data_IF_827058569031
#
_entry.id   IF_827058569031
#
_cell.length_a   1.000
_cell.length_b   1.000
_cell.length_c   1.000
_cell.angle_alpha   90.00
_cell.angle_beta   90.00
_cell.angle_gamma   90.00
#
_symmetry.space_group_name_H-M   'P 1'
#
loop_
_entity.id
_entity.type
_entity.pdbx_description
1 polymer ?
#
# COMPACT_ATOMS: atom_id res chain seq x y z
N UNK A 1 -11.79 -1.06 56.68
CA UNK A 1 -10.73 -0.75 55.52
C UNK A 1 -9.70 -1.93 55.55
N UNK A 2 -9.82 -2.77 54.87
CA UNK A 2 -8.78 -3.94 54.69
C UNK A 2 -7.72 -3.53 53.59
N UNK A 3 -6.49 -3.20 53.80
CA UNK A 3 -5.78 -2.69 53.12
C UNK A 3 -4.87 -3.55 52.02
N UNK A 4 -4.67 -3.40 50.38
CA UNK A 4 -3.92 -3.89 49.51
C UNK A 4 -2.41 -3.76 49.69
N UNK A 5 -2.09 -4.92 51.17
CA UNK A 5 -0.64 -4.37 50.61
C UNK A 5 -0.30 -5.98 50.18
N UNK A 6 1.33 -5.96 49.99
CA UNK A 6 1.57 -6.85 49.60
C UNK A 6 1.12 -8.15 47.75
N UNK A 7 1.32 -7.22 47.16
CA UNK A 7 1.64 -7.93 45.80
C UNK A 7 2.67 -8.26 45.61
N UNK A 8 3.90 -8.51 45.91
CA UNK A 8 5.18 -8.99 45.49
C UNK A 8 5.24 -9.64 44.03
N UNK A 9 5.75 -9.11 43.25
CA UNK A 9 5.96 -9.27 41.68
C UNK A 9 7.64 -10.04 41.60
N UNK A 10 7.76 -11.03 42.51
CA UNK A 10 8.66 -11.94 42.15
C UNK A 10 9.04 -12.34 41.30
N UNK A 11 8.96 -11.66 39.97
CA UNK A 11 9.93 -12.70 38.84
C UNK A 11 10.79 -13.27 38.57
N UNK A 12 10.67 -14.64 39.09
CA UNK A 12 12.08 -15.54 38.77
C UNK A 12 12.75 -15.05 37.56
N UNK A 13 13.28 -14.15 37.68
CA UNK A 13 14.46 -14.02 35.96
C UNK A 13 15.79 -14.65 36.27
N UNK A 14 15.39 -16.27 36.51
CA UNK A 14 16.48 -17.04 35.76
C UNK A 14 16.67 -16.92 34.70
N UNK A 15 17.48 -16.12 33.83
CA UNK A 15 17.82 -16.06 32.65
C UNK A 15 18.13 -15.00 32.10
N UNK A 16 18.13 -13.29 32.57
CA UNK A 16 18.18 -12.22 32.15
C UNK A 16 19.41 -12.04 31.62
N UNK A 17 20.60 -12.28 31.16
CA UNK A 17 21.48 -11.66 30.52
C UNK A 17 21.54 -10.52 31.31
N UNK A 18 22.01 -9.84 32.09
CA UNK A 18 22.06 -8.72 32.80
C UNK A 18 22.66 -7.58 31.61
N UNK A 19 21.91 -6.85 30.72
CA UNK A 19 22.32 -5.71 29.98
C UNK A 19 23.23 -5.11 31.12
N UNK A 20 24.59 -5.06 30.47
CA UNK A 20 25.47 -3.88 31.33
C UNK A 20 24.88 -2.65 31.14
N UNK A 21 24.26 -1.78 32.40
CA UNK A 21 24.18 -0.57 32.55
C UNK A 21 25.67 0.16 32.21
N UNK A 22 25.10 0.97 30.72
CA UNK A 22 26.49 1.98 30.44
C UNK A 22 26.57 2.74 31.28
N UNK A 23 27.53 2.63 32.20
CA UNK A 23 27.87 3.46 33.36
C UNK A 23 27.63 5.02 32.48
N UNK A 24 27.23 6.28 32.70
CA UNK A 24 26.96 6.84 31.97
C UNK A 24 28.21 7.80 32.92
N UNK A 25 29.55 8.14 31.80
CA UNK A 25 30.47 8.30 31.48
C UNK A 25 30.45 9.68 32.11
N UNK A 26 30.53 10.46 33.14
CA UNK A 26 30.51 11.63 33.51
C UNK A 26 32.51 12.06 33.49
N UNK A 27 32.37 12.55 32.59
CA UNK A 27 33.96 13.18 32.78
C UNK A 27 33.91 14.76 33.73
N UNK A 28 34.57 15.13 34.46
CA UNK A 28 33.98 16.37 35.46
C UNK A 28 32.82 16.88 35.62
N UNK A 29 32.25 16.23 35.74
CA UNK A 29 30.47 16.51 36.23
C UNK A 29 29.80 17.14 35.09
N UNK A 30 30.23 16.62 33.55
CA UNK A 30 29.42 16.84 32.45
C UNK A 30 29.08 15.74 31.94
N UNK A 31 28.11 15.13 31.50
CA UNK A 31 27.65 14.05 30.31
C UNK A 31 28.58 14.22 29.26
N UNK A 32 29.43 13.37 28.65
CA UNK A 32 30.14 12.70 27.29
C UNK A 32 29.24 12.21 26.46
N UNK A 33 28.67 13.56 25.49
CA UNK A 33 27.48 12.38 24.43
C UNK A 33 28.53 11.16 23.73
N UNK A 34 27.72 10.27 24.08
CA UNK A 34 28.19 9.07 22.95
C UNK A 34 27.56 8.90 21.49
N UNK A 35 28.12 8.85 20.35
CA UNK A 35 27.82 8.76 19.38
C UNK A 35 26.45 7.67 18.81
N UNK A 36 25.61 8.45 18.62
CA UNK A 36 24.57 7.41 18.73
C UNK A 36 24.16 5.88 17.54
N UNK A 37 23.83 4.79 18.02
CA UNK A 37 24.32 3.83 17.46
C UNK A 37 22.66 3.37 16.90
N UNK A 38 22.22 3.73 15.83
CA UNK A 38 21.06 2.39 15.47
C UNK A 38 20.38 1.15 16.00
N UNK A 39 19.35 1.59 16.79
CA UNK A 39 18.90 -0.13 17.24
C UNK A 39 17.33 0.53 16.62
N UNK A 40 16.88 -1.16 15.91
CA UNK A 40 15.45 -1.00 15.84
C UNK A 40 14.69 -1.25 17.09
N UNK A 41 13.49 -0.83 17.47
CA UNK A 41 12.60 -1.64 18.21
C UNK A 41 11.52 -2.02 17.58
N UNK A 42 11.00 -2.97 18.15
CA UNK A 42 9.03 -3.18 17.19
C UNK A 42 8.20 -1.93 18.31
N UNK A 43 7.85 -1.20 17.51
CA UNK A 43 6.80 -0.03 17.67
C UNK A 43 5.42 -0.60 17.82
N UNK A 44 4.65 -1.64 16.62
CA UNK A 44 3.39 -2.23 16.46
C UNK A 44 3.70 -3.44 16.11
N UNK A 45 3.02 -4.61 16.57
CA UNK A 45 2.64 -5.66 15.85
C UNK A 45 1.22 -6.04 16.05
N UNK A 46 0.20 -6.09 14.65
CA UNK A 46 -0.99 -6.24 14.57
C UNK A 46 -1.08 -7.50 13.48
N UNK A 47 -2.09 -8.25 14.24
CA UNK A 47 -2.73 -9.44 13.13
C UNK A 47 -4.20 -9.97 13.36
N UNK A 48 -4.24 -10.53 12.39
CA UNK A 48 -6.09 -11.21 12.10
C UNK A 48 -5.76 -12.65 11.76
N UNK A 49 -6.36 -13.21 11.82
CA UNK A 49 -6.91 -14.75 11.34
C UNK A 49 -8.29 -14.99 10.54
N UNK A 50 -8.37 -15.00 9.26
CA UNK A 50 -10.12 -15.36 8.29
C UNK A 50 -9.72 -16.59 8.24
N UNK A 51 -11.13 -17.24 8.06
CA UNK A 51 -11.24 -18.30 7.50
C UNK A 51 -12.66 -18.22 6.35
N UNK A 52 -11.89 -18.41 4.83
CA UNK A 52 -13.10 -18.13 3.66
C UNK A 52 -12.91 -19.52 3.52
N UNK A 53 -13.88 -19.82 2.95
CA UNK A 53 -14.81 -21.50 2.13
C UNK A 53 -13.84 -21.73 0.74
N UNK A 54 -13.19 -20.23 -0.01
CA UNK A 54 -12.62 -20.16 -0.72
C UNK A 54 -10.97 -20.71 -1.10
N UNK A 55 -10.31 -20.06 0.10
CA UNK A 55 -8.69 -19.79 0.14
C UNK A 55 -8.69 -20.36 1.48
N UNK A 56 -9.70 -21.42 2.36
CA UNK A 56 -9.12 -21.48 3.49
C UNK A 56 -8.84 -21.11 4.68
N UNK A 57 -8.00 -20.81 5.76
CA UNK A 57 -7.24 -20.12 6.81
C UNK A 57 -6.47 -18.94 5.45
N UNK A 58 -7.14 -17.71 5.87
CA UNK A 58 -6.04 -16.60 5.71
C UNK A 58 -5.58 -16.10 6.45
N UNK A 59 -4.22 -15.67 6.90
CA UNK A 59 -3.94 -14.82 7.59
C UNK A 59 -3.33 -13.31 7.47
N UNK A 60 -2.88 -12.44 8.51
CA UNK A 60 -3.04 -10.67 8.13
C UNK A 60 -1.70 -10.67 8.99
N UNK A 61 -0.94 -9.66 8.91
CA UNK A 61 -0.11 -9.64 9.94
C UNK A 61 0.75 -8.33 9.39
N UNK A 62 1.06 -7.23 10.51
CA UNK A 62 1.87 -6.27 10.22
C UNK A 62 2.88 -6.31 11.50
N UNK A 63 4.02 -5.65 10.76
CA UNK A 63 5.27 -5.08 11.62
C UNK A 63 5.69 -4.17 11.61
N UNK A 64 5.95 -2.92 12.43
CA UNK A 64 6.81 -1.98 12.32
C UNK A 64 7.42 -1.87 13.49
N UNK A 65 8.86 -1.55 12.54
CA UNK A 65 10.21 -0.96 13.03
C UNK A 65 10.57 0.48 13.29
N UNK A 66 10.87 1.17 14.34
CA UNK A 66 11.93 2.14 14.23
C UNK A 66 13.01 2.24 15.25
N UNK A 67 14.09 3.11 14.86
CA UNK A 67 15.08 3.49 15.80
C UNK A 67 14.65 4.40 16.72
N UNK A 68 15.16 4.42 17.82
CA UNK A 68 14.98 5.49 19.14
C UNK A 68 14.41 7.09 18.58
N UNK A 69 15.17 7.64 17.16
CA UNK A 69 15.38 8.92 17.14
C UNK A 69 14.29 8.91 15.92
N UNK A 70 13.79 7.89 15.59
CA UNK A 70 12.74 7.83 14.53
C UNK A 70 12.92 7.96 12.70
N UNK A 71 14.52 7.78 13.11
CA UNK A 71 15.60 7.86 11.42
C UNK A 71 15.37 7.36 10.70
N UNK A 72 14.76 6.21 10.93
CA UNK A 72 15.14 4.53 10.29
C UNK A 72 13.40 4.29 10.44
N UNK A 73 12.86 3.46 9.62
CA UNK A 73 11.64 3.27 10.08
C UNK A 73 11.47 2.07 9.08
N UNK A 74 11.09 0.64 9.39
CA UNK A 74 10.70 -0.86 8.55
C UNK A 74 9.34 -1.25 8.98
N UNK A 75 8.55 -1.45 7.75
CA UNK A 75 6.98 -1.84 8.28
C UNK A 75 7.67 -2.79 6.98
N UNK A 76 6.69 -4.02 7.89
CA UNK A 76 6.60 -5.32 6.82
C UNK A 76 5.33 -5.81 7.23
N UNK A 77 4.22 -6.17 6.06
CA UNK A 77 3.02 -6.27 5.91
C UNK A 77 3.05 -7.90 5.32
N UNK A 78 2.01 -8.85 5.63
CA UNK A 78 1.62 -10.18 5.10
C UNK A 78 0.15 -9.70 5.40
N UNK A 79 -0.83 -10.58 4.25
CA UNK A 79 -1.69 -10.93 3.97
C UNK A 79 -1.48 -12.53 3.32
N UNK A 80 -1.21 -13.77 4.13
CA UNK A 80 -0.85 -15.13 3.54
C UNK A 80 -2.50 -15.79 3.27
N UNK A 81 -2.43 -16.25 1.81
CA UNK A 81 -3.26 -16.81 1.69
C UNK A 81 -2.46 -18.26 1.52
N UNK A 82 -3.09 -19.37 0.72
CA UNK A 82 -2.90 -21.00 0.03
C UNK A 82 -1.37 -21.02 -0.12
N UNK A 83 -0.98 -19.94 -0.93
CA UNK A 83 0.79 -19.93 -1.15
C UNK A 83 1.55 -18.61 -1.54
N UNK A 84 2.38 -18.80 -1.50
CA UNK A 84 3.35 -17.50 -1.76
C UNK A 84 2.96 -16.61 -2.62
N UNK A 85 2.37 -17.32 -3.87
CA UNK A 85 2.28 -16.33 -5.31
C UNK A 85 0.83 -15.59 -5.27
N UNK A 86 -0.21 -16.35 -3.95
CA UNK A 86 -0.82 -15.70 -3.94
C UNK A 86 -1.12 -14.99 -2.40
N UNK A 87 -0.20 -14.57 -1.99
CA UNK A 87 -0.34 -13.98 -0.76
C UNK A 87 0.13 -12.53 -1.01
N UNK A 88 -0.77 -11.26 -0.07
CA UNK A 88 -0.18 -9.94 0.00
C UNK A 88 0.99 -9.87 0.39
N UNK A 89 1.98 -9.18 0.12
CA UNK A 89 3.23 -8.74 0.72
C UNK A 89 3.99 -7.49 0.69
N UNK A 90 4.94 -7.11 1.58
CA UNK A 90 4.94 -5.56 1.38
C UNK A 90 6.30 -5.41 2.29
N UNK A 91 7.55 -5.00 1.89
CA UNK A 91 8.32 -4.47 2.87
C UNK A 91 8.48 -2.81 2.55
N UNK A 92 8.85 -2.21 3.42
CA UNK A 92 9.52 -0.56 3.36
C UNK A 92 10.47 -0.72 4.08
N UNK A 93 11.23 0.30 3.72
CA UNK A 93 12.21 1.17 4.61
C UNK A 93 12.03 2.45 4.12
N UNK A 94 11.90 3.43 5.36
CA UNK A 94 12.73 4.80 5.53
C UNK A 94 13.59 5.34 6.03
N UNK A 95 14.21 6.44 5.38
CA UNK A 95 15.09 6.82 5.97
C UNK A 95 14.90 8.40 6.38
N UNK A 96 14.66 9.47 7.52
CA UNK A 96 14.16 10.06 8.02
C UNK A 96 15.12 11.23 8.58
N UNK A 97 16.36 10.43 8.54
CA UNK A 97 17.39 11.67 9.30
C UNK A 97 17.25 12.91 9.09
N UNK A 98 17.30 13.43 8.05
CA UNK A 98 17.75 14.52 7.25
C UNK A 98 16.09 15.23 6.51
N UNK A 99 16.65 16.50 6.07
CA UNK A 99 15.05 17.11 5.58
C UNK A 99 14.54 16.49 4.75
N UNK A 100 15.36 15.89 3.13
CA UNK A 100 14.86 14.82 2.73
C UNK A 100 14.05 13.49 3.25
N UNK A 101 13.41 12.94 3.07
CA UNK A 101 13.09 11.62 3.21
C UNK A 101 13.17 10.60 1.80
N UNK A 102 13.27 9.77 2.41
CA UNK A 102 13.99 8.84 1.53
C UNK A 102 12.54 7.34 1.49
N UNK A 103 12.42 6.86 1.05
CA UNK A 103 11.42 5.37 1.25
C UNK A 103 12.05 4.30 -0.14
N UNK A 104 12.17 3.33 0.14
CA UNK A 104 12.43 2.14 -0.48
C UNK A 104 10.70 0.76 -0.11
N UNK A 105 10.66 0.57 -0.80
CA UNK A 105 9.50 -0.54 -1.36
C UNK A 105 9.57 -1.70 -1.92
N UNK A 106 9.13 -2.90 -1.27
CA UNK A 106 9.25 -3.91 -2.01
C UNK A 106 7.56 -4.42 -2.20
N UNK A 107 6.67 -4.67 -2.84
CA UNK A 107 5.60 -5.51 -3.01
C UNK A 107 4.77 -5.98 -4.15
N UNK A 108 4.08 -7.12 -3.18
CA UNK A 108 3.20 -8.01 -4.45
C UNK A 108 2.26 -7.89 -3.96
N UNK A 109 1.04 -7.95 -4.70
CA UNK A 109 -0.39 -7.89 -4.29
C UNK A 109 -1.28 -9.48 -5.33
N UNK A 110 -1.98 -9.96 -5.01
CA UNK A 110 -3.00 -10.74 -5.43
C UNK A 110 -3.78 -10.83 -5.45
N UNK A 111 -4.58 -10.50 -6.70
CA UNK A 111 -6.21 -9.84 -7.10
C UNK A 111 -6.93 -11.08 -7.46
N UNK A 112 -8.32 -12.36 -7.06
CA UNK A 112 -8.61 -13.00 -7.62
C UNK A 112 -9.99 -12.11 -8.25
N UNK A 113 -10.32 -12.67 -9.46
CA UNK A 113 -11.61 -12.44 -9.59
C UNK A 113 -12.54 -13.60 -10.76
N UNK A 114 -13.61 -13.58 -10.80
CA UNK A 114 -14.18 -15.03 -11.43
C UNK A 114 -13.93 -14.73 -13.29
N UNK A 115 -13.48 -15.73 -13.90
CA UNK A 115 -12.70 -15.92 -15.11
C UNK A 115 -13.93 -16.69 -15.67
N UNK A 116 -14.22 -17.45 -15.46
CA UNK A 116 -15.56 -18.55 -15.66
C UNK A 116 -15.88 -19.35 -14.85
N UNK A 117 -17.26 -19.82 -15.17
CA UNK A 117 -17.82 -20.85 -14.29
C UNK A 117 -17.03 -21.27 -13.34
N UNK A 118 -16.23 -22.22 -13.81
CA UNK A 118 -14.91 -23.14 -13.16
C UNK A 118 -13.81 -22.17 -12.88
N UNK A 119 -13.30 -20.95 -13.52
CA UNK A 119 -12.26 -20.93 -13.73
C UNK A 119 -12.23 -18.73 -12.66
N UNK A 120 -10.95 -19.16 -12.15
CA UNK A 120 -10.51 -17.97 -11.42
C UNK A 120 -9.42 -17.36 -11.95
N UNK A 121 -9.23 -15.74 -12.58
CA UNK A 121 -8.30 -14.93 -13.09
C UNK A 121 -7.75 -14.78 -11.69
N UNK A 122 -6.32 -14.74 -11.95
CA UNK A 122 -5.39 -14.18 -11.12
C UNK A 122 -4.19 -13.06 -11.24
N UNK A 123 -4.80 -11.91 -10.73
CA UNK A 123 -4.02 -10.80 -11.36
C UNK A 123 -2.58 -10.70 -9.88
N UNK A 124 -1.65 -10.42 -10.61
CA UNK A 124 -0.59 -10.48 -9.60
C UNK A 124 0.73 -9.04 -10.13
N UNK A 125 0.08 -8.10 -8.63
CA UNK A 125 0.81 -7.16 -8.79
C UNK A 125 2.30 -6.99 -8.63
N UNK A 126 3.50 -7.18 -8.59
CA UNK A 126 4.58 -7.44 -7.78
C UNK A 126 5.86 -5.62 -8.34
N UNK A 127 6.58 -5.38 -7.68
CA UNK A 127 7.65 -4.48 -7.49
C UNK A 127 8.36 -4.27 -6.32
N UNK A 128 9.14 -3.50 -6.99
CA UNK A 128 9.96 -2.22 -6.35
C UNK A 128 9.49 -0.97 -6.32
N UNK A 129 9.53 0.01 -5.45
CA UNK A 129 9.08 1.58 -5.12
C UNK A 129 10.50 2.04 -4.48
N UNK A 130 10.77 2.97 -5.31
CA UNK A 130 11.59 4.24 -4.57
C UNK A 130 11.22 5.73 -4.47
N UNK A 131 11.05 6.40 -3.02
CA UNK A 131 10.85 7.48 -3.32
C UNK A 131 11.53 8.11 -2.18
N UNK A 132 11.56 9.90 -2.75
CA UNK A 132 12.19 10.73 -2.02
C UNK A 132 11.11 11.94 -1.85
N UNK A 133 11.14 12.47 -0.91
CA UNK A 133 10.25 13.72 -0.22
C UNK A 133 11.40 14.69 -0.19
N UNK A 134 11.11 15.90 -0.66
CA UNK A 134 11.92 17.26 0.02
C UNK A 134 10.86 18.06 0.04
N UNK A 135 10.68 19.02 1.21
CA UNK A 135 9.58 19.94 2.04
C UNK A 135 10.67 21.05 1.83
N UNK A 136 9.93 22.08 0.75
CA UNK A 136 10.33 23.29 0.79
C UNK A 136 10.15 23.93 1.71
N UNK A 137 8.72 23.68 2.65
CA UNK A 137 8.70 24.67 3.39
C UNK A 137 6.90 23.36 4.34
N UNK A 138 6.79 24.19 5.63
CA UNK A 138 5.76 23.27 6.06
C UNK A 138 4.58 23.02 5.83
N UNK A 139 4.01 23.89 4.34
CA UNK A 139 3.33 23.35 3.59
C UNK A 139 3.17 22.94 2.23
N UNK A 140 4.66 22.90 2.01
CA UNK A 140 5.31 23.14 0.21
C UNK A 140 6.22 21.57 0.41
N UNK A 141 6.10 20.63 -0.68
CA UNK A 141 7.05 19.59 -0.81
C UNK A 141 6.95 19.15 -2.13
N UNK A 142 8.15 18.48 -2.81
CA UNK A 142 7.95 17.79 -3.95
C UNK A 142 8.66 16.45 -3.92
N UNK A 143 7.99 15.40 -4.32
CA UNK A 143 8.29 13.81 -4.32
C UNK A 143 8.32 13.41 -5.46
N UNK A 144 9.31 12.93 -5.52
CA UNK A 144 10.07 11.68 -6.49
C UNK A 144 9.74 10.55 -6.35
N UNK A 145 9.45 9.76 -7.41
CA UNK A 145 8.93 8.07 -7.42
C UNK A 145 10.05 7.71 -8.54
N UNK A 146 10.46 6.36 -8.34
CA UNK A 146 10.38 5.57 -9.50
C UNK A 146 9.79 4.29 -8.71
N UNK A 147 8.92 3.48 -9.87
CA UNK A 147 8.43 2.17 -9.60
C UNK A 147 9.10 1.41 -10.39
N UNK A 148 9.19 0.30 -10.26
CA UNK A 148 9.60 -0.74 -11.19
C UNK A 148 8.27 -2.29 -11.16
N UNK A 149 7.72 -2.07 -11.75
CA UNK A 149 6.22 -2.61 -12.02
C UNK A 149 5.92 -3.77 -12.54
N UNK A 150 5.35 -4.87 -12.30
CA UNK A 150 5.28 -6.27 -13.02
C UNK A 150 3.83 -6.62 -12.37
N UNK A 151 2.95 -6.91 -13.97
CA UNK A 151 1.70 -7.18 -13.78
C UNK A 151 1.74 -9.14 -14.50
N UNK A 152 1.15 -9.87 -14.01
CA UNK A 152 0.86 -10.87 -14.04
C UNK A 152 -0.14 -11.33 -14.44
N UNK A 153 -0.77 -11.53 -15.12
CA UNK A 153 -2.46 -12.75 -15.11
C UNK A 153 -2.17 -13.71 -15.64
N UNK A 154 -2.76 -14.95 -14.45
CA UNK A 154 -3.06 -16.29 -15.01
C UNK A 154 -4.51 -16.92 -15.04
N UNK A 155 -4.93 -17.84 -15.23
CA UNK A 155 -6.30 -18.19 -15.30
C UNK A 155 -5.88 -19.64 -14.39
N UNK A 156 -6.62 -19.94 -13.03
CA UNK A 156 -6.72 -21.21 -12.73
C UNK A 156 -8.15 -21.33 -12.93
N UNK A 157 -8.34 -22.80 -12.95
CA UNK A 157 -8.98 -23.64 -13.45
C UNK A 157 -9.11 -24.57 -11.90
N UNK A 158 -10.80 -24.57 -11.56
CA UNK A 158 -11.14 -25.37 -10.54
C UNK A 158 -11.04 -26.78 -10.57
N UNK A 159 -10.22 -27.71 -10.38
CA UNK A 159 -10.18 -29.21 -10.41
C UNK A 159 -10.05 -29.83 -8.90
N UNK A 160 -10.63 -31.11 -9.64
CA UNK A 160 -10.90 -32.26 -8.53
C UNK A 160 -10.18 -32.73 -8.21
N UNK A 161 -9.13 -33.35 -7.13
CA UNK A 161 -7.90 -33.98 -7.24
C UNK A 161 -8.09 -35.37 -7.31
N UNK A 162 -7.54 -36.07 -6.70
CA UNK A 162 -7.28 -38.25 -6.87
C UNK A 162 -8.42 -38.46 -5.37
N UNK A 163 -7.83 -37.16 -4.47
CA UNK A 163 -8.41 -36.96 -3.25
C UNK A 163 -9.57 -36.97 -3.22
N UNK A 164 -10.52 -36.48 -3.81
CA UNK A 164 -11.71 -35.65 -3.64
C UNK A 164 -12.14 -34.26 -3.41
N UNK A 165 -10.62 -33.64 -3.58
CA UNK A 165 -10.63 -32.24 -2.66
C UNK A 165 -10.43 -31.00 -4.11
N UNK A 166 -10.95 -29.72 -3.66
CA UNK A 166 -11.03 -28.83 -5.04
C UNK A 166 -9.42 -28.01 -4.83
N UNK A 167 -9.28 -28.35 -6.31
CA UNK A 167 -7.42 -27.72 -6.06
C UNK A 167 -7.73 -26.92 -7.13
N UNK A 168 -7.20 -25.36 -7.04
CA UNK A 168 -6.80 -24.56 -8.19
C UNK A 168 -5.40 -24.67 -9.38
N UNK A 169 -5.55 -24.81 -10.02
CA UNK A 169 -4.63 -25.68 -10.95
C UNK A 169 -4.61 -24.29 -11.79
N UNK A 170 -3.55 -24.03 -11.84
CA UNK A 170 -2.78 -23.00 -13.66
C UNK A 170 -3.16 -23.71 -14.83
N UNK A 171 -4.01 -22.60 -15.56
CA UNK A 171 -4.16 -23.39 -17.01
C UNK A 171 -2.70 -23.41 -17.77
N UNK A 172 -2.91 -24.11 -18.67
CA UNK A 172 -1.35 -24.03 -19.42
C UNK A 172 -1.52 -23.07 -20.18
N UNK A 173 -0.31 -22.20 -20.57
CA UNK A 173 -0.43 -21.10 -21.52
C UNK A 173 -1.31 -19.63 -21.43
N UNK A 174 -2.06 -20.10 -20.35
CA UNK A 174 -2.58 -18.40 -19.84
C UNK A 174 -1.86 -17.61 -18.94
N UNK A 175 -0.75 -17.60 -19.14
CA UNK A 175 0.03 -16.72 -18.22
C UNK A 175 0.67 -15.60 -19.20
N UNK A 176 -0.15 -14.38 -19.06
CA UNK A 176 0.52 -13.06 -19.80
C UNK A 176 1.18 -12.36 -18.62
N UNK A 177 2.43 -11.76 -18.56
CA UNK A 177 3.31 -10.67 -17.66
C UNK A 177 3.59 -8.80 -18.88
N UNK A 178 3.69 -8.50 -17.78
CA UNK A 178 3.88 -6.76 -18.68
C UNK A 178 4.77 -6.38 -17.68
N UNK A 179 5.39 -5.72 -17.89
CA UNK A 179 6.68 -4.49 -17.05
C UNK A 179 6.27 -3.13 -17.52
N UNK A 180 6.59 -2.85 -16.48
CA UNK A 180 6.18 -0.89 -16.60
C UNK A 180 7.34 -0.64 -15.47
N UNK A 181 8.17 1.08 -16.36
CA UNK A 181 8.90 1.18 -15.59
C UNK A 181 8.01 3.01 -15.53
N UNK A 182 7.84 3.50 -14.10
CA UNK A 182 7.14 4.29 -13.73
C UNK A 182 7.82 5.59 -12.78
N UNK A 183 8.69 6.37 -13.54
CA UNK A 183 9.05 7.50 -12.95
C UNK A 183 7.68 8.42 -12.79
N UNK A 184 7.51 8.89 -11.38
CA UNK A 184 6.40 10.47 -10.94
C UNK A 184 7.75 11.02 -10.36
N UNK A 185 6.86 12.59 -10.34
CA UNK A 185 6.84 13.85 -9.84
C UNK A 185 5.83 14.13 -9.22
N UNK A 186 5.72 14.77 -8.18
CA UNK A 186 4.55 15.30 -7.50
C UNK A 186 4.98 17.08 -6.50
N UNK A 187 4.13 17.99 -7.24
CA UNK A 187 4.45 18.77 -6.25
C UNK A 187 2.84 19.43 -5.71
N UNK A 188 3.17 19.19 -4.15
CA UNK A 188 1.81 19.10 -3.02
C UNK A 188 2.61 20.60 -2.04
N UNK A 189 1.11 21.04 -1.73
CA UNK A 189 0.70 22.35 -1.18
C UNK A 189 -0.31 21.62 -0.22
N UNK A 190 -0.57 22.08 1.25
CA UNK A 190 -1.15 21.72 1.81
C UNK A 190 -0.88 22.05 3.27
N UNK A 191 -2.02 23.53 3.66
CA UNK A 191 -1.70 23.81 4.15
C UNK A 191 -3.44 23.79 5.17
N UNK A 192 -4.00 22.56 4.95
CA UNK A 192 -5.28 21.93 5.53
C UNK A 192 -5.35 22.10 7.21
N UNK A 193 -6.22 22.60 7.61
CA UNK A 193 -6.80 22.38 9.22
C UNK A 193 -7.77 21.39 9.90
N UNK A 194 -7.37 20.32 9.97
CA UNK A 194 -8.08 19.13 10.35
C UNK A 194 -8.70 19.21 11.94
N UNK A 195 -10.05 18.90 11.79
CA UNK A 195 -10.77 19.04 13.43
C UNK A 195 -11.02 17.59 13.42
N UNK A 196 -11.97 17.05 14.03
CA UNK A 196 -12.20 15.73 14.62
C UNK A 196 -12.54 14.96 13.36
N UNK A 197 -13.56 15.24 12.88
CA UNK A 197 -13.79 14.38 11.16
C UNK A 197 -13.52 14.70 10.18
N UNK A 198 -12.56 15.63 10.51
CA UNK A 198 -12.11 16.01 8.86
C UNK A 198 -11.42 17.47 8.79
N UNK A 199 -10.90 17.66 7.32
CA UNK A 199 -10.40 18.90 7.06
C UNK A 199 -11.66 20.29 7.69
N UNK A 200 -11.12 20.98 8.00
CA UNK A 200 -12.07 22.22 8.47
C UNK A 200 -12.14 23.64 8.01
N UNK A 201 -10.81 23.89 7.74
CA UNK A 201 -10.36 25.13 6.67
C UNK A 201 -9.08 25.07 5.85
N UNK A 202 -8.59 25.98 5.22
CA UNK A 202 -7.52 25.34 4.43
C UNK A 202 -7.68 25.27 2.50
N UNK A 203 -6.73 25.00 2.56
CA UNK A 203 -6.16 24.40 1.05
C UNK A 203 -5.10 23.20 0.78
N UNK A 204 -5.48 22.05 -0.16
CA UNK A 204 -4.96 21.23 -0.44
C UNK A 204 -4.74 21.06 -2.20
N UNK A 205 -3.34 21.05 -2.30
CA UNK A 205 -2.82 20.82 -4.05
C UNK A 205 -2.11 19.65 -3.90
N UNK A 206 -2.56 18.66 -5.22
CA UNK A 206 -1.66 17.89 -5.27
C UNK A 206 -1.49 17.92 -7.05
N UNK A 207 -0.19 18.49 -7.72
CA UNK A 207 -0.36 18.16 -9.28
C UNK A 207 0.70 16.72 -9.35
N UNK A 208 0.45 15.71 -10.23
CA UNK A 208 1.00 15.03 -10.11
C UNK A 208 1.89 14.11 -11.37
N UNK A 209 2.68 14.44 -12.04
CA UNK A 209 3.37 13.42 -13.52
C UNK A 209 3.69 12.31 -13.24
N UNK A 210 2.96 11.27 -13.87
CA UNK A 210 3.73 10.06 -13.90
C UNK A 210 3.79 9.47 -15.33
N UNK A 211 4.81 8.78 -15.87
CA UNK A 211 4.99 8.61 -17.32
C UNK A 211 5.16 6.94 -17.14
N UNK A 212 5.17 6.33 -18.27
CA UNK A 212 6.07 4.99 -18.96
C UNK A 212 6.36 5.39 -19.96
N UNK A 213 8.00 5.53 -20.22
CA UNK A 213 9.01 5.83 -21.54
C UNK A 213 8.55 4.61 -22.08
N UNK A 214 8.21 3.58 -22.08
CA UNK A 214 8.19 2.44 -23.16
C UNK A 214 9.74 2.31 -23.32
N UNK A 215 10.44 2.50 -22.39
CA UNK A 215 11.93 1.62 -22.27
C UNK A 215 12.07 -0.08 -21.95
N UNK A 216 12.35 -0.25 -22.64
CA UNK A 216 12.06 -1.90 -22.66
C UNK A 216 10.90 -1.94 -21.85
N UNK A 217 9.95 -1.49 -21.82
CA UNK A 217 9.07 -1.85 -21.26
C UNK A 217 7.40 -1.71 -22.21
N UNK A 218 6.29 -3.29 -21.69
CA UNK A 218 4.95 -3.13 -22.74
C UNK A 218 3.96 -2.10 -22.64
N UNK A 219 4.44 -1.05 -21.68
CA UNK A 219 3.72 0.59 -21.56
C UNK A 219 4.34 1.85 -21.80
N UNK A 220 3.70 2.29 -22.82
CA UNK A 220 4.38 3.79 -23.34
C UNK A 220 2.74 4.58 -22.94
N UNK A 221 2.98 5.74 -21.63
CA UNK A 221 2.09 6.71 -21.72
C UNK A 221 2.76 7.85 -20.62
N UNK A 222 1.70 8.98 -20.70
CA UNK A 222 2.08 9.67 -19.84
C UNK A 222 0.99 10.33 -19.38
N UNK A 223 0.85 10.52 -17.92
CA UNK A 223 -0.41 11.35 -17.11
C UNK A 223 -0.23 11.77 -16.28
N UNK A 224 -0.80 13.18 -16.63
CA UNK A 224 -0.74 14.72 -15.72
C UNK A 224 -2.05 14.50 -14.53
N UNK A 225 -2.29 14.22 -13.29
CA UNK A 225 -2.86 15.01 -12.40
C UNK A 225 -3.10 15.92 -11.74
N UNK A 226 -3.88 16.79 -12.15
CA UNK A 226 -4.21 17.65 -10.41
C UNK A 226 -5.42 17.99 -9.55
N UNK A 227 -5.41 17.55 -8.75
CA UNK A 227 -6.03 17.68 -6.74
C UNK A 227 -6.44 18.72 -6.62
N UNK A 228 -7.19 19.56 -6.40
CA UNK A 228 -7.41 20.71 -5.65
C UNK A 228 -8.50 20.51 -4.64
N UNK A 229 -7.80 21.09 -3.74
CA UNK A 229 -9.58 20.95 -2.70
C UNK A 229 -9.28 22.36 -1.80
N UNK A 230 -10.55 22.57 -1.36
CA UNK A 230 -10.55 23.96 -0.42
C UNK A 230 -11.53 23.92 0.13
N UNK A 231 -11.36 24.20 1.86
CA UNK A 231 -11.89 24.26 2.93
C UNK A 231 -12.32 25.41 3.33
N UNK A 232 -13.65 25.76 3.89
CA UNK A 232 -14.15 26.94 4.39
C UNK A 232 -14.95 26.51 5.97
N UNK A 233 -14.71 27.12 6.44
CA UNK A 233 -15.35 26.88 8.17
C UNK A 233 -16.37 28.17 8.06
N UNK A 234 -18.03 27.96 8.57
CA UNK A 234 -18.53 28.55 8.82
C UNK A 234 -19.23 28.64 9.91
N UNK A 235 -18.80 29.69 10.95
CA UNK A 235 -19.24 29.57 12.40
C UNK A 235 -18.53 28.33 12.71
N UNK A 236 -19.12 27.41 13.79
CA UNK A 236 -18.80 26.19 14.76
C UNK A 236 -18.89 25.00 14.35
N UNK A 237 -20.01 24.95 13.05
CA UNK A 237 -20.47 23.42 13.19
C UNK A 237 -20.37 23.47 11.76
N UNK A 238 -20.69 24.48 10.54
CA UNK A 238 -20.25 23.85 9.85
C UNK A 238 -18.97 23.94 8.87
N UNK A 239 -18.29 23.21 7.66
CA UNK A 239 -17.71 23.18 7.23
C UNK A 239 -17.98 22.76 5.22
N UNK A 240 -17.60 23.67 4.57
CA UNK A 240 -17.92 23.55 3.20
C UNK A 240 -16.74 23.29 2.30
N UNK A 241 -16.06 21.92 1.88
CA UNK A 241 -15.47 21.78 1.21
C UNK A 241 -15.67 21.34 -0.25
N UNK A 242 -14.95 21.93 -1.01
CA UNK A 242 -14.94 21.84 -2.53
C UNK A 242 -13.87 21.52 -3.24
N UNK A 243 -13.58 20.21 -4.16
CA UNK A 243 -12.81 19.56 -4.77
C UNK A 243 -13.00 19.67 -6.11
N UNK A 244 -11.91 20.13 -6.81
CA UNK A 244 -11.59 20.18 -8.19
C UNK A 244 -10.26 19.31 -8.48
N UNK A 245 -10.79 18.17 -9.71
CA UNK A 245 -10.23 17.12 -10.06
C UNK A 245 -10.22 17.46 -11.65
N UNK A 246 -8.97 17.42 -12.29
CA UNK A 246 -8.41 16.85 -13.57
C UNK A 246 -7.55 16.21 -13.84
N UNK A 247 -7.10 15.56 -14.54
CA UNK A 247 -6.52 13.97 -14.82
C UNK A 247 -6.71 14.11 -16.80
N UNK A 248 -5.68 14.10 -17.16
CA UNK A 248 -5.02 13.94 -18.77
C UNK A 248 -3.91 12.60 -18.76
N UNK A 249 -4.65 11.47 -19.79
CA UNK A 249 -3.43 10.60 -19.99
C UNK A 249 -3.45 10.72 -21.50
N UNK A 250 -2.06 10.30 -21.71
CA UNK A 250 -1.74 10.19 -23.14
C UNK A 250 -0.83 9.33 -23.69
N UNK A 251 -0.98 8.77 -24.73
CA UNK A 251 0.19 7.81 -25.43
C UNK A 251 -0.44 6.37 -25.85
N UNK A 252 0.07 5.24 -26.25
CA UNK A 252 -0.74 4.41 -26.75
C UNK A 252 -1.37 3.14 -25.45
N UNK A 253 -1.36 3.38 -24.20
CA UNK A 253 -1.47 2.78 -23.25
C UNK A 253 -2.14 3.85 -22.54
N UNK A 254 -2.86 4.66 -23.02
CA UNK A 254 -3.39 5.84 -21.80
C UNK A 254 -4.34 5.64 -21.13
N UNK A 255 -3.94 5.94 -19.47
CA UNK A 255 -4.82 5.62 -18.44
C UNK A 255 -6.25 6.15 -18.81
N UNK A 256 -7.15 5.23 -18.40
CA UNK A 256 -8.65 5.87 -18.24
C UNK A 256 -9.18 6.31 -17.22
N UNK A 257 -9.72 7.40 -17.12
CA UNK A 257 -10.36 8.12 -16.21
C UNK A 257 -12.17 7.84 -15.80
N UNK A 258 -12.51 7.09 -14.21
CA UNK A 258 -14.03 6.89 -14.15
C UNK A 258 -14.54 7.80 -13.28
N UNK A 259 -15.56 8.36 -13.49
CA UNK A 259 -16.46 9.18 -12.64
C UNK A 259 -17.16 8.32 -12.11
N UNK A 260 -17.07 8.45 -10.76
CA UNK A 260 -17.77 7.63 -9.59
C UNK A 260 -17.49 6.48 -9.24
N UNK A 261 -17.85 5.85 -8.31
CA UNK A 261 -17.79 3.96 -7.70
C UNK A 261 -16.61 4.07 -6.50
N UNK A 262 -17.14 3.33 -6.08
CA UNK A 262 -16.51 3.34 -4.44
C UNK A 262 -14.86 1.96 -5.14
N UNK A 263 -14.12 2.38 -4.97
CA UNK A 263 -12.86 1.82 -5.65
C UNK A 263 -12.83 0.18 -4.56
N UNK A 264 -13.11 -0.23 -3.59
CA UNK A 264 -13.17 -1.00 -2.44
C UNK A 264 -14.26 -2.13 -2.76
N UNK A 265 -15.70 -1.31 -3.31
CA UNK A 265 -16.40 -2.27 -4.15
C UNK A 265 -16.28 -3.27 -6.12
N UNK A 266 -15.22 -2.78 -6.16
CA UNK A 266 -14.72 -3.53 -7.55
C UNK A 266 -14.38 -4.92 -6.97
N UNK A 267 -13.43 -4.88 -5.84
CA UNK A 267 -12.79 -6.29 -5.42
C UNK A 267 -13.97 -7.20 -5.29
N UNK A 268 -15.69 -6.58 -4.39
CA UNK A 268 -16.39 -7.75 -3.99
C UNK A 268 -17.17 -8.24 -4.90
N UNK A 269 -16.56 -8.59 -6.03
CA UNK A 269 -17.07 -9.87 -6.90
C UNK A 269 -17.01 -11.21 -6.17
N UNK A 270 -16.72 -11.47 -4.79
CA UNK A 270 -17.15 -12.60 -4.41
C UNK A 270 -18.41 -12.44 -3.74
N UNK A 271 -19.35 -11.64 -4.23
CA UNK A 271 -20.65 -12.05 -3.86
C UNK A 271 -21.75 -12.70 -4.53
N UNK A 272 -21.83 -12.29 -5.75
CA UNK A 272 -22.15 -12.78 -7.16
C UNK A 272 -24.03 -12.16 -6.81
N UNK A 273 -23.54 -10.94 -5.55
CA UNK A 273 -24.91 -9.85 -6.01
C UNK A 273 -24.58 -8.44 -6.71
N UNK A 274 -25.46 -9.22 -7.97
CA UNK A 274 -25.12 -7.97 -8.78
C UNK A 274 -26.48 -7.19 -8.67
N UNK A 275 -26.72 -6.89 -7.25
CA UNK A 275 -27.03 -5.18 -6.84
C UNK A 275 -26.89 -4.12 -7.05
N UNK A 276 -26.69 -3.70 -8.35
CA UNK A 276 -26.94 -2.65 -9.00
C UNK A 276 -25.18 -1.79 -9.29
N UNK A 277 -24.26 -2.70 -9.23
CA UNK A 277 -22.64 -1.92 -9.53
C UNK A 277 -22.13 -3.23 -10.53
N UNK A 278 -21.77 -2.82 -11.63
CA UNK A 278 -20.83 -3.72 -12.46
C UNK A 278 -21.32 -4.66 -12.90
N UNK A 279 -21.83 -4.58 -14.12
CA UNK A 279 -21.98 -5.82 -15.07
C UNK A 279 -20.67 -6.43 -14.83
N UNK A 280 -20.49 -7.88 -14.71
CA UNK A 280 -19.36 -7.80 -14.91
C UNK A 280 -18.69 -8.79 -16.16
N UNK A 281 -19.75 -7.99 -16.94
CA UNK A 281 -19.56 -8.01 -18.29
C UNK A 281 -18.37 -6.78 -18.80
N UNK A 282 -18.27 -5.51 -17.90
CA UNK A 282 -17.60 -3.95 -18.14
C UNK A 282 -16.65 -4.80 -18.41
N UNK A 283 -16.30 -5.49 -16.67
CA UNK A 283 -15.23 -5.88 -16.41
C UNK A 283 -14.64 -7.36 -17.43
N UNK A 284 -15.62 -7.56 -17.43
CA UNK A 284 -15.14 -8.84 -18.30
C UNK A 284 -14.79 -8.34 -20.01
N UNK A 285 -15.09 -7.57 -19.97
CA UNK A 285 -14.84 -6.27 -21.30
C UNK A 285 -12.88 -5.71 -21.72
N UNK A 286 -12.97 -4.95 -20.29
CA UNK A 286 -11.70 -4.63 -19.48
C UNK A 286 -10.74 -5.69 -19.86
N UNK A 287 -10.82 -7.10 -19.15
CA UNK A 287 -9.69 -8.02 -18.80
C UNK A 287 -9.69 -9.63 -20.29
N UNK A 288 -11.07 -9.72 -21.22
CA UNK A 288 -10.59 -10.30 -22.39
C UNK A 288 -10.37 -9.66 -23.57
N UNK A 289 -10.73 -8.26 -23.62
CA UNK A 289 -10.08 -7.94 -24.74
C UNK A 289 -8.75 -7.81 -24.98
N UNK A 290 -8.15 -8.84 -25.41
CA UNK A 290 -6.62 -9.29 -25.49
C UNK A 290 -6.17 -8.37 -26.80
N UNK A 291 -7.05 -8.26 -28.08
CA UNK A 291 -6.86 -7.31 -28.97
C UNK A 291 -6.65 -5.46 -28.80
N UNK A 292 -6.91 -5.01 -27.19
CA UNK A 292 -6.95 -3.86 -26.85
C UNK A 292 -5.85 -3.69 -25.96
N UNK A 293 -4.66 -3.19 -26.59
CA UNK A 293 -3.77 -2.79 -25.53
C UNK A 293 -3.80 -2.47 -23.71
N UNK A 294 -4.68 -1.55 -24.18
CA UNK A 294 -5.34 -0.82 -22.93
C UNK A 294 -5.96 -1.54 -21.64
N UNK A 295 -5.96 -3.01 -22.17
CA UNK A 295 -6.34 -3.43 -20.76
C UNK A 295 -5.51 -3.37 -19.25
N UNK A 296 -4.37 -3.17 -19.51
CA UNK A 296 -3.61 -2.87 -17.96
C UNK A 296 -3.36 -1.71 -17.55
N UNK A 297 -4.13 -0.46 -18.52
CA UNK A 297 -3.81 1.16 -17.79
C UNK A 297 -5.04 1.20 -16.91
N UNK A 298 -6.10 0.29 -17.22
CA UNK A 298 -7.17 0.13 -16.08
C UNK A 298 -7.23 -0.33 -14.59
N UNK A 299 -6.19 -1.32 -14.45
CA UNK A 299 -5.52 -1.51 -13.55
C UNK A 299 -4.86 -0.55 -12.44
N UNK A 300 -5.65 -0.36 -11.13
CA UNK A 300 -5.64 0.50 -10.12
C UNK A 300 -4.62 1.17 -10.16
N UNK A 301 -3.39 2.15 -10.23
CA UNK A 301 -2.66 2.77 -9.53
C UNK A 301 -3.76 3.30 -8.24
N UNK A 302 -4.19 2.86 -7.25
CA UNK A 302 -4.71 3.65 -6.18
C UNK A 302 -3.62 4.47 -5.45
N UNK A 303 -4.31 5.06 -5.24
CA UNK A 303 -3.42 6.24 -4.46
C UNK A 303 -3.99 6.27 -2.89
#
# INVERSE_FOLDING_TARGET
AQGYDNYNYSMDTKGSKQEKVVKDTLVNGVHVPKPYKTRFTLDMVSGNLQISNVFGATGMTYFAFSDILGNHQIQFGTEMVLTLEDSDYFLSYGYLKNKTDYYFVGFQNADFFQAGYYSLGRLRHYGLQSYISHPFSRFQRVDFGLTWHNISYDILDRMINTFGQEELVKRPGSSTKFTSILPRASWIYDNSIFGFTGPIDGYRQNISITASPGWNTDFKFQTVKLDARKYWRFGRDYTLAVRGFFGSSQGKNAQKFFLGGIPYLLTDFQSGTTNGVSDPSAYRSVITDTSNSNLITDVYFTE
#
